data_IF_342247374199
#
_entry.id   IF_342247374199
#
_cell.length_a   1.000
_cell.length_b   1.000
_cell.length_c   1.000
_cell.angle_alpha   90.00
_cell.angle_beta   90.00
_cell.angle_gamma   90.00
#
_symmetry.space_group_name_H-M   'P 1'
#
loop_
_entity.id
_entity.type
_entity.pdbx_description
1 polymer ?
#
# COMPACT_ATOMS: atom_id res chain seq x y z
N UNK A 1 -29.68 -17.73 -17.66
CA UNK A 1 -28.35 -18.54 -17.09
C UNK A 1 -26.97 -18.29 -16.55
N UNK A 2 -26.61 -18.82 -14.64
CA UNK A 2 -25.37 -17.82 -14.54
C UNK A 2 -24.02 -17.59 -15.31
N UNK A 3 -23.28 -17.44 -14.74
CA UNK A 3 -21.92 -16.96 -15.56
C UNK A 3 -21.30 -18.79 -15.26
N UNK A 4 -21.09 -19.12 -16.06
CA UNK A 4 -20.25 -20.59 -16.01
C UNK A 4 -18.88 -20.49 -15.47
N UNK A 5 -18.11 -19.39 -16.22
CA UNK A 5 -17.33 -18.88 -15.82
C UNK A 5 -17.18 -18.61 -13.68
N UNK A 6 -17.86 -18.07 -13.40
CA UNK A 6 -17.85 -17.66 -11.91
C UNK A 6 -17.63 -19.02 -10.74
N UNK A 7 -18.63 -20.54 -11.47
CA UNK A 7 -17.74 -21.22 -10.31
C UNK A 7 -17.00 -21.37 -10.79
N UNK A 8 -16.53 -22.20 -12.10
CA UNK A 8 -14.98 -22.05 -12.45
C UNK A 8 -13.78 -21.63 -12.03
N UNK A 9 -13.89 -20.01 -11.92
CA UNK A 9 -12.63 -19.41 -11.16
C UNK A 9 -13.01 -19.62 -10.05
N UNK A 10 -13.96 -19.60 -8.91
CA UNK A 10 -13.80 -19.82 -7.33
C UNK A 10 -13.19 -21.02 -7.37
N UNK A 11 -13.22 -22.59 -7.80
CA UNK A 11 -13.01 -23.72 -7.76
C UNK A 11 -11.94 -23.71 -7.95
N UNK A 12 -11.51 -23.31 -9.58
CA UNK A 12 -9.58 -23.75 -10.23
C UNK A 12 -8.95 -22.22 -9.20
N UNK A 13 -9.05 -21.61 -8.92
CA UNK A 13 -8.23 -20.35 -8.52
C UNK A 13 -8.10 -19.41 -7.37
N UNK A 14 -8.44 -20.40 -6.35
CA UNK A 14 -8.45 -19.74 -5.36
C UNK A 14 -7.25 -18.65 -4.85
N UNK A 15 -6.28 -19.05 -5.48
CA UNK A 15 -5.19 -17.64 -5.17
C UNK A 15 -5.62 -16.62 -6.02
N UNK A 16 -6.42 -16.59 -6.81
CA UNK A 16 -6.53 -14.89 -7.77
C UNK A 16 -7.95 -14.66 -7.19
N UNK A 17 -8.50 -15.20 -5.84
CA UNK A 17 -9.14 -14.34 -5.10
C UNK A 17 -8.69 -13.71 -3.62
N UNK A 18 -7.53 -14.58 -3.47
CA UNK A 18 -6.82 -14.14 -2.58
C UNK A 18 -5.45 -12.86 -2.95
N UNK A 19 -5.21 -12.99 -4.21
CA UNK A 19 -4.65 -11.81 -4.73
C UNK A 19 -5.67 -10.58 -4.76
N UNK A 20 -7.09 -10.43 -5.37
CA UNK A 20 -8.03 -9.78 -5.32
C UNK A 20 -8.05 -9.08 -4.38
N UNK A 21 -8.19 -9.80 -3.47
CA UNK A 21 -8.46 -9.44 -2.04
C UNK A 21 -7.67 -8.37 -1.85
N UNK A 22 -5.91 -9.10 -2.27
CA UNK A 22 -4.95 -8.50 -1.43
C UNK A 22 -5.04 -7.06 -2.02
N UNK A 23 -5.14 -7.09 -3.24
CA UNK A 23 -5.14 -5.74 -4.21
C UNK A 23 -6.04 -4.84 -3.72
N UNK A 24 -7.15 -5.11 -3.59
CA UNK A 24 -8.05 -4.26 -2.88
C UNK A 24 -7.67 -3.76 -1.50
N UNK A 25 -7.17 -4.35 -0.58
CA UNK A 25 -6.99 -3.86 0.58
C UNK A 25 -5.56 -3.28 0.12
N UNK A 26 -4.87 -3.22 -0.54
CA UNK A 26 -3.70 -2.44 -0.71
C UNK A 26 -4.53 -1.15 -1.66
N UNK A 27 -5.34 -1.09 -2.04
CA UNK A 27 -5.89 0.33 -2.60
C UNK A 27 -6.82 1.07 -1.71
N UNK A 28 -6.87 0.02 -0.68
CA UNK A 28 -7.99 0.81 0.45
C UNK A 28 -7.08 1.86 1.25
N UNK A 29 -5.50 0.71 1.63
CA UNK A 29 -4.68 1.68 2.70
C UNK A 29 -3.96 2.33 1.81
N UNK A 30 -4.05 2.91 0.69
CA UNK A 30 -3.27 3.92 -0.51
C UNK A 30 -4.06 4.89 -0.12
N UNK A 31 -5.34 4.74 -0.32
CA UNK A 31 -5.95 5.90 -0.21
C UNK A 31 -6.03 6.71 1.32
N UNK A 32 -5.95 5.38 2.51
CA UNK A 32 -6.08 6.33 3.87
C UNK A 32 -4.88 6.89 3.90
N UNK A 33 -3.58 6.33 3.66
CA UNK A 33 -2.06 6.71 4.21
C UNK A 33 -2.16 8.29 3.70
N UNK A 34 -2.93 8.58 1.49
CA UNK A 34 -3.08 9.56 1.63
C UNK A 34 -3.57 10.35 2.05
N UNK A 35 -4.88 10.52 2.93
CA UNK A 35 -5.16 11.28 3.40
C UNK A 35 -5.31 11.68 4.71
N UNK A 36 -3.96 10.80 5.56
CA UNK A 36 -3.57 11.04 6.31
C UNK A 36 -2.39 11.90 6.38
N UNK A 37 -1.82 11.73 5.19
CA UNK A 37 -0.57 12.79 4.72
C UNK A 37 -1.07 14.03 4.77
N UNK A 38 0.30 15.29 4.25
CA UNK A 38 -0.19 16.49 4.32
C UNK A 38 -0.71 16.37 2.68
N UNK A 39 -1.29 17.34 2.22
CA UNK A 39 -1.65 17.43 1.12
C UNK A 39 -0.60 17.58 -0.36
N UNK A 40 0.63 17.90 0.38
CA UNK A 40 2.02 18.47 -0.55
C UNK A 40 2.33 17.00 -0.92
N UNK A 41 1.83 15.99 0.44
CA UNK A 41 2.95 14.95 -0.04
C UNK A 41 2.18 13.88 -0.75
N UNK A 42 0.59 13.69 -0.88
CA UNK A 42 -0.07 13.07 -1.19
C UNK A 42 0.15 12.51 -2.28
N UNK A 43 0.06 13.35 -3.58
CA UNK A 43 0.39 13.03 -4.75
C UNK A 43 2.11 12.27 -5.19
N UNK A 44 2.78 12.41 -4.33
CA UNK A 44 4.27 11.83 -4.78
C UNK A 44 3.92 10.20 -3.99
N UNK A 45 2.61 9.99 -2.95
CA UNK A 45 2.85 8.37 -2.87
C UNK A 45 1.60 7.79 -3.42
N UNK A 46 2.12 6.64 -4.06
CA UNK A 46 1.94 5.89 -5.52
C UNK A 46 1.12 4.82 -4.49
N UNK A 47 1.67 4.15 -3.39
CA UNK A 47 0.57 2.43 -3.08
C UNK A 47 1.23 2.60 -1.68
N UNK A 48 0.78 2.16 -0.82
CA UNK A 48 0.73 1.47 0.34
C UNK A 48 0.32 -0.05 0.98
N UNK A 49 0.98 -0.20 1.04
CA UNK A 49 0.59 -2.22 1.54
C UNK A 49 1.01 -2.67 2.86
N UNK A 50 0.33 -3.56 3.48
CA UNK A 50 1.11 -4.50 4.11
C UNK A 50 1.85 -5.80 4.13
N UNK A 51 3.10 -5.71 5.18
CA UNK A 51 3.65 -7.27 4.74
C UNK A 51 3.97 -7.18 6.08
N UNK A 52 2.90 -8.18 7.01
CA UNK A 52 3.36 -8.35 8.22
C UNK A 52 2.89 -7.39 9.08
N UNK A 53 3.79 -6.82 10.10
CA UNK A 53 3.66 -5.75 10.99
C UNK A 53 3.91 -4.61 10.00
N UNK A 54 4.67 -4.52 9.50
CA UNK A 54 5.51 -3.30 8.61
C UNK A 54 4.27 -2.83 7.73
N UNK A 55 4.50 -1.41 7.26
CA UNK A 55 3.90 -1.10 6.10
C UNK A 55 4.61 -0.18 5.38
N UNK A 56 4.69 -0.75 3.78
CA UNK A 56 5.39 -0.17 2.54
C UNK A 56 4.69 0.97 2.17
N UNK A 57 5.23 2.03 1.76
CA UNK A 57 4.82 2.98 1.42
C UNK A 57 5.90 3.13 0.27
N UNK A 58 5.58 3.13 -0.90
CA UNK A 58 5.92 3.57 -2.51
C UNK A 58 6.14 5.17 -2.88
N UNK A 59 6.95 5.53 -2.93
CA UNK A 59 6.74 7.39 -3.25
C UNK A 59 7.40 7.50 -4.46
N UNK A 60 7.50 8.50 -5.56
CA UNK A 60 7.78 8.74 -6.70
C UNK A 60 9.19 9.24 -7.07
N UNK A 61 9.97 9.49 -6.10
CA UNK A 61 11.07 9.90 -6.13
C UNK A 61 11.64 10.25 -4.74
N UNK A 62 13.13 10.50 -4.62
CA UNK A 62 13.74 10.02 -3.19
C UNK A 62 13.52 11.13 -2.64
N UNK A 63 13.75 12.45 -3.39
CA UNK A 63 12.89 13.75 -2.62
C UNK A 63 12.08 13.56 -1.21
N UNK A 64 10.88 13.13 -2.30
CA UNK A 64 9.89 12.81 -1.32
C UNK A 64 9.82 11.58 -0.33
N UNK A 65 10.37 10.48 -0.25
CA UNK A 65 10.51 9.40 0.35
C UNK A 65 11.38 10.46 2.06
N UNK A 66 12.08 11.05 1.48
CA UNK A 66 12.31 11.71 2.99
C UNK A 66 11.56 12.36 3.66
N UNK A 67 10.43 13.44 3.04
CA UNK A 67 9.98 14.17 3.73
C UNK A 67 8.49 12.62 4.34
N UNK A 68 7.90 12.07 3.37
CA UNK A 68 7.04 10.92 3.97
C UNK A 68 7.86 9.62 5.34
N UNK A 69 8.77 10.02 5.15
CA UNK A 69 9.44 9.09 6.33
C UNK A 69 9.53 10.03 7.43
N UNK A 70 9.21 11.49 7.80
CA UNK A 70 9.24 12.13 8.34
C UNK A 70 7.63 11.93 9.13
N UNK A 71 7.06 11.90 8.24
CA UNK A 71 5.76 12.19 8.37
C UNK A 71 5.21 11.01 8.90
N UNK A 72 6.17 9.76 9.02
CA UNK A 72 5.90 8.50 9.29
C UNK A 72 5.46 7.61 10.48
N UNK A 73 5.87 8.79 11.72
CA UNK A 73 5.74 8.26 13.28
C UNK A 73 4.29 8.77 13.42
N UNK A 74 4.02 10.13 12.88
CA UNK A 74 2.28 10.66 13.09
C UNK A 74 1.23 9.92 11.99
N UNK A 75 2.26 9.40 10.76
CA UNK A 75 1.25 8.70 10.27
C UNK A 75 0.53 7.05 10.64
N UNK A 76 1.82 6.66 11.56
CA UNK A 76 1.46 5.12 11.94
C UNK A 76 0.45 5.35 12.78
N UNK A 77 0.34 6.22 14.17
CA UNK A 77 -0.18 6.95 15.06
C UNK A 77 -1.60 7.28 14.50
N UNK A 78 -1.56 8.12 13.44
CA UNK A 78 -3.20 7.86 12.79
C UNK A 78 -4.00 7.51 11.95
N UNK A 79 -3.11 5.99 11.59
CA UNK A 79 -3.76 5.04 10.88
C UNK A 79 -4.07 4.05 11.93
N UNK A 80 -3.36 4.05 12.87
CA UNK A 80 -3.60 3.04 14.33
C UNK A 80 -5.02 3.27 15.05
N UNK A 81 -4.98 4.80 14.91
CA UNK A 81 -6.18 5.02 16.14
C UNK A 81 -7.65 5.08 14.75
N UNK A 82 -7.55 5.04 13.34
CA UNK A 82 -8.60 4.96 12.66
C UNK A 82 -8.77 3.23 12.11
N UNK A 83 -8.15 2.63 13.03
CA UNK A 83 -8.39 1.44 12.92
C UNK A 83 -7.61 0.43 12.40
N UNK A 84 -6.63 0.77 12.32
CA UNK A 84 -5.62 -0.41 11.25
C UNK A 84 -4.98 -0.54 12.54
N UNK A 85 -4.53 -2.44 12.19
CA UNK A 85 -3.92 -2.76 13.30
C UNK A 85 -2.34 -2.31 13.49
N UNK A 86 -1.92 -2.68 14.31
CA UNK A 86 -0.51 -2.55 14.89
C UNK A 86 0.55 -2.34 13.67
N UNK A 87 1.03 -1.29 13.77
CA UNK A 87 2.17 -0.89 12.83
C UNK A 87 3.55 -0.60 13.21
N UNK A 88 4.55 -2.09 13.37
CA UNK A 88 5.80 -2.04 13.46
C UNK A 88 6.59 -0.79 12.57
N UNK A 89 6.35 -0.98 11.56
CA UNK A 89 7.60 0.03 11.12
C UNK A 89 7.09 0.86 9.85
N UNK A 90 7.03 1.67 9.62
CA UNK A 90 6.58 1.98 7.80
C UNK A 90 7.78 2.68 6.78
N UNK A 91 8.05 1.47 6.42
CA UNK A 91 9.05 1.69 5.38
C UNK A 91 8.70 2.43 4.04
N UNK A 92 9.36 3.34 3.63
CA UNK A 92 9.29 4.14 2.30
C UNK A 92 10.57 3.72 1.53
N UNK A 93 9.89 3.46 0.09
CA UNK A 93 10.37 3.28 -0.92
C UNK A 93 10.57 4.15 -1.96
N UNK A 94 11.03 3.77 -3.16
CA UNK A 94 11.29 5.08 -4.34
C UNK A 94 10.86 4.60 -5.60
N UNK A 95 9.42 4.56 -6.52
CA UNK A 95 9.72 3.20 -7.34
C UNK A 95 10.53 3.54 -8.33
N UNK A 96 10.55 2.16 -8.80
CA UNK A 96 11.69 2.11 -10.23
C UNK A 96 13.34 2.58 -9.44
N UNK A 97 13.72 2.77 -8.63
CA UNK A 97 14.55 2.62 -7.99
C UNK A 97 15.38 1.39 -8.52
N UNK A 98 14.90 0.13 -8.12
CA UNK A 98 15.51 -1.31 -8.45
C UNK A 98 15.71 -1.26 -9.47
N UNK A 99 14.84 -0.71 -10.91
CA UNK A 99 14.58 -1.05 -12.26
C UNK A 99 15.93 0.09 -12.41
N UNK A 100 16.15 0.97 -12.42
CA UNK A 100 17.07 2.27 -12.04
C UNK A 100 18.55 1.68 -12.24
N UNK A 101 18.54 1.28 -10.59
CA UNK A 101 19.69 0.43 -9.96
C UNK A 101 20.36 -0.81 -11.12
N UNK A 102 19.13 -1.25 -11.60
CA UNK A 102 19.95 -2.10 -12.17
C UNK A 102 20.37 -2.29 -13.78
N UNK A 103 20.02 -0.89 -14.35
CA UNK A 103 20.85 -0.72 -15.42
C UNK A 103 22.03 -0.25 -15.49
#
# INVERSE_FOLDING_TARGET
>A
MSDPLKPLFAGLTPGLDSLARKAAEARSLTSRVQSELPEALRTHVLSASRRGEDMIVIVDSAAWSARVRYAGRRLKTQLEAGGEPAIDKIRVKVRGKAIGDGL
#
